data_IF_484760881279
#
_entry.id   IF_484760881279
#
_cell.length_a   1.000
_cell.length_b   1.000
_cell.length_c   1.000
_cell.angle_alpha   90.00
_cell.angle_beta   90.00
_cell.angle_gamma   90.00
#
_symmetry.space_group_name_H-M   'P 1'
#
loop_
_entity.id
_entity.type
_entity.pdbx_description
1 polymer ?
#
# COMPACT_ATOMS: atom_id res chain seq x y z
N UNK A 1 -21.61 -8.03 36.19
CA UNK A 1 -21.29 -8.25 34.62
C UNK A 1 -20.62 -9.30 34.43
N UNK A 2 -20.10 -10.22 34.02
CA UNK A 2 -18.94 -10.76 33.72
C UNK A 2 -18.63 -10.02 32.36
N UNK A 3 -17.32 -9.40 32.59
CA UNK A 3 -16.33 -8.91 31.43
C UNK A 3 -16.61 -9.96 30.32
N UNK A 4 -17.09 -9.77 28.79
CA UNK A 4 -17.07 -10.37 27.81
C UNK A 4 -15.27 -10.52 27.82
N UNK A 5 -14.11 -11.19 27.51
CA UNK A 5 -12.63 -11.16 26.90
C UNK A 5 -12.77 -9.92 25.66
N UNK A 6 -14.09 -10.20 25.05
CA UNK A 6 -13.85 -9.29 24.07
C UNK A 6 -14.28 -7.31 24.15
N UNK A 7 -14.61 -7.45 25.02
CA UNK A 7 -14.68 -5.90 25.71
C UNK A 7 -13.51 -5.33 26.01
N UNK A 8 -12.56 -5.88 26.83
CA UNK A 8 -11.10 -5.93 26.97
C UNK A 8 -10.50 -5.98 25.80
N UNK A 9 -10.74 -6.33 25.13
CA UNK A 9 -10.07 -6.74 24.08
C UNK A 9 -9.91 -5.37 23.17
N UNK A 10 -11.30 -4.87 22.62
CA UNK A 10 -11.64 -3.76 22.19
C UNK A 10 -11.27 -2.49 22.56
N UNK A 11 -10.99 -2.64 23.88
CA UNK A 11 -10.62 -1.55 25.04
C UNK A 11 -8.96 -1.55 24.53
N UNK A 12 -8.02 -2.74 24.78
CA UNK A 12 -6.77 -2.96 23.99
C UNK A 12 -6.26 -2.16 22.99
N UNK A 13 -7.21 -2.54 21.54
CA UNK A 13 -7.30 -2.36 20.32
C UNK A 13 -7.09 -1.05 20.31
N UNK A 14 -7.83 -0.47 21.09
CA UNK A 14 -8.46 1.12 21.03
C UNK A 14 -7.01 1.92 21.42
N UNK A 15 -5.68 1.21 21.53
CA UNK A 15 -5.16 2.03 21.99
C UNK A 15 -3.80 2.06 20.98
N UNK A 16 -3.86 1.18 19.73
CA UNK A 16 -3.76 0.92 18.70
C UNK A 16 -4.16 1.72 17.28
N UNK A 17 -5.23 2.25 17.68
CA UNK A 17 -6.35 2.42 16.53
C UNK A 17 -6.97 3.47 17.11
N UNK A 18 -8.16 4.26 16.01
CA UNK A 18 -8.66 5.55 16.55
C UNK A 18 -10.12 4.84 16.86
N UNK A 19 -10.56 4.60 18.26
CA UNK A 19 -11.71 4.46 18.60
C UNK A 19 -12.96 5.32 17.88
N UNK A 20 -13.95 4.83 17.36
CA UNK A 20 -15.11 5.34 16.45
C UNK A 20 -16.28 5.68 17.22
N UNK A 21 -16.52 4.71 17.92
CA UNK A 21 -17.61 4.16 18.58
C UNK A 21 -17.52 3.30 19.33
N UNK A 22 -18.73 2.51 20.72
CA UNK A 22 -18.42 1.17 21.57
C UNK A 22 -17.92 0.23 20.43
N UNK A 23 -18.45 0.34 19.57
CA UNK A 23 -17.83 -1.13 18.70
C UNK A 23 -17.56 -1.01 17.56
N UNK A 24 -16.81 0.44 17.11
CA UNK A 24 -15.44 0.43 15.93
C UNK A 24 -14.42 1.48 16.16
N UNK A 25 -13.53 0.77 15.49
CA UNK A 25 -12.06 0.92 16.08
C UNK A 25 -11.57 1.00 14.61
N UNK A 26 -11.08 1.97 14.09
CA UNK A 26 -10.27 2.39 12.85
C UNK A 26 -8.61 2.11 12.88
N UNK A 27 -8.23 0.73 12.12
CA UNK A 27 -6.55 1.27 11.97
C UNK A 27 -6.09 1.50 10.75
N UNK A 28 -5.29 2.91 11.07
CA UNK A 28 -4.95 3.90 9.56
C UNK A 28 -3.82 3.18 9.48
N UNK A 29 -3.27 2.48 8.13
CA UNK A 29 -2.33 2.64 7.51
C UNK A 29 -1.31 4.15 7.66
N UNK A 30 -0.19 3.79 7.98
CA UNK A 30 0.55 5.44 8.49
C UNK A 30 0.99 5.88 7.55
N UNK A 31 0.55 5.44 6.08
CA UNK A 31 0.85 6.09 4.68
C UNK A 31 -0.76 7.29 4.65
N UNK A 32 -1.79 7.06 6.07
CA UNK A 32 -2.62 7.56 5.74
C UNK A 32 -3.95 7.30 4.50
N UNK A 33 -3.30 5.69 3.58
CA UNK A 33 -3.74 5.43 2.66
C UNK A 33 -5.08 4.31 2.34
N UNK A 34 -4.71 3.85 3.75
CA UNK A 34 -5.20 2.17 3.69
C UNK A 34 -5.93 2.79 5.45
N UNK A 35 -7.62 2.31 5.07
CA UNK A 35 -8.05 1.79 6.45
C UNK A 35 -8.63 1.12 6.58
N UNK A 36 -8.52 0.15 8.07
CA UNK A 36 -9.02 -1.01 8.06
C UNK A 36 -9.84 -0.68 9.30
N UNK A 37 -11.36 -1.02 9.50
CA UNK A 37 -12.32 -1.01 10.46
C UNK A 37 -12.32 -2.30 11.05
N UNK A 38 -12.06 -2.70 12.35
CA UNK A 38 -12.67 -3.32 13.11
C UNK A 38 -14.14 -2.82 13.76
N UNK A 39 -15.46 -4.13 13.64
CA UNK A 39 -16.72 -3.91 13.78
C UNK A 39 -16.88 -4.88 14.55
N UNK A 40 -16.98 -4.26 15.47
CA UNK A 40 -17.63 -5.42 16.80
C UNK A 40 -19.85 -5.68 16.79
N UNK A 41 -20.14 -7.08 17.12
CA UNK A 41 -21.04 -7.49 16.40
C UNK A 41 -21.51 -8.55 17.51
N UNK A 42 -21.73 -7.89 18.70
CA UNK A 42 -21.84 -8.67 20.33
C UNK A 42 -23.31 -9.85 20.49
N UNK A 43 -24.34 -9.30 19.26
CA UNK A 43 -25.59 -10.24 19.10
C UNK A 43 -24.88 -11.06 18.19
N UNK A 44 -24.14 -11.90 17.39
CA UNK A 44 -23.95 -12.33 16.42
C UNK A 44 -22.49 -13.11 17.14
N UNK A 45 -21.78 -12.45 17.93
CA UNK A 45 -20.37 -13.20 18.06
C UNK A 45 -19.60 -12.75 17.44
N UNK A 46 -19.58 -11.79 16.49
CA UNK A 46 -18.35 -11.29 15.31
C UNK A 46 -17.39 -10.08 15.61
N UNK A 47 -16.23 -10.21 14.79
CA UNK A 47 -15.73 -8.97 14.67
C UNK A 47 -15.60 -9.07 12.86
N UNK A 48 -15.80 -7.89 12.44
CA UNK A 48 -15.89 -7.68 11.27
C UNK A 48 -14.63 -6.57 11.03
N UNK A 49 -13.56 -7.02 10.08
CA UNK A 49 -12.67 -6.67 9.76
C UNK A 49 -13.14 -5.91 7.89
N UNK A 50 -13.07 -5.13 7.87
CA UNK A 50 -13.08 -3.97 6.39
C UNK A 50 -12.16 -3.37 6.54
N UNK A 51 -11.42 -3.22 5.00
CA UNK A 51 -10.27 -3.01 4.74
C UNK A 51 -10.46 -2.56 3.60
N UNK A 52 -10.04 -1.11 3.33
CA UNK A 52 -10.47 -0.53 2.11
C UNK A 52 -9.19 0.14 1.18
N UNK A 53 -9.19 -0.41 0.27
CA UNK A 53 -8.26 -0.42 -0.66
C UNK A 53 -8.99 1.06 -1.83
N UNK A 54 -8.17 2.23 -1.35
CA UNK A 54 -8.57 3.19 -2.59
C UNK A 54 -8.19 3.44 -3.73
N UNK A 55 -8.49 3.00 -4.77
CA UNK A 55 -7.93 3.00 -6.07
C UNK A 55 -7.44 4.10 -6.49
N UNK A 56 -7.41 5.50 -5.41
CA UNK A 56 -7.29 6.98 -5.67
C UNK A 56 -6.83 6.70 -7.42
N UNK A 57 -7.42 7.44 -8.08
CA UNK A 57 -7.36 7.70 -9.47
C UNK A 57 -6.18 8.71 -9.53
N UNK A 58 -6.01 9.15 -8.86
CA UNK A 58 -4.88 10.47 -8.37
C UNK A 58 -3.62 9.89 -7.79
N UNK A 59 -3.34 8.70 -6.90
CA UNK A 59 -1.96 7.89 -6.78
C UNK A 59 -1.53 7.32 -8.14
N UNK A 60 -2.36 6.50 -8.63
CA UNK A 60 -2.19 5.83 -10.17
C UNK A 60 -2.03 7.21 -11.20
N UNK A 61 -2.52 8.13 -11.09
CA UNK A 61 -2.61 9.01 -12.21
C UNK A 61 -1.44 10.37 -11.66
N UNK A 62 -0.80 9.90 -10.20
CA UNK A 62 -0.08 10.55 -9.74
C UNK A 62 1.36 9.98 -10.19
N UNK A 63 1.36 8.40 -9.90
CA UNK A 63 2.37 7.85 -10.61
C UNK A 63 2.63 8.07 -12.26
N UNK A 64 1.48 8.10 -12.98
CA UNK A 64 1.77 7.89 -14.34
C UNK A 64 1.85 9.48 -14.40
N UNK A 65 1.70 10.68 -14.28
CA UNK A 65 1.83 12.02 -14.25
C UNK A 65 3.16 12.16 -13.55
N UNK A 66 3.84 12.18 -13.21
CA UNK A 66 4.94 11.96 -12.22
C UNK A 66 6.05 11.22 -13.67
N UNK A 67 5.66 10.37 -14.12
CA UNK A 67 6.16 9.40 -15.37
C UNK A 67 5.88 10.05 -16.74
N UNK A 68 5.05 11.24 -16.88
CA UNK A 68 4.30 11.61 -17.55
C UNK A 68 5.08 12.84 -18.14
N UNK A 69 6.05 13.22 -17.24
CA UNK A 69 6.89 14.44 -17.22
C UNK A 69 7.74 13.50 -18.24
N UNK A 70 8.29 12.29 -18.53
CA UNK A 70 9.22 11.84 -19.63
C UNK A 70 8.66 11.88 -20.95
N UNK A 71 7.16 11.50 -20.59
CA UNK A 71 6.53 11.48 -22.24
C UNK A 71 5.95 12.75 -22.52
N UNK A 72 6.08 14.17 -21.88
CA UNK A 72 5.74 15.52 -22.79
C UNK A 72 6.65 15.99 -23.30
N UNK A 73 8.19 15.50 -23.27
CA UNK A 73 9.07 15.76 -24.29
C UNK A 73 9.10 15.20 -25.78
N UNK A 74 8.04 14.35 -25.66
CA UNK A 74 8.11 13.22 -26.64
C UNK A 74 6.50 13.23 -27.37
N UNK A 75 5.30 13.36 -26.34
CA UNK A 75 3.93 13.27 -27.06
C UNK A 75 3.11 14.53 -26.49
N UNK A 76 2.01 14.81 -27.07
CA UNK A 76 1.09 16.01 -27.05
C UNK A 76 0.40 15.57 -25.95
N UNK A 77 -0.18 16.40 -24.96
CA UNK A 77 -0.84 16.49 -24.20
C UNK A 77 -2.11 15.51 -24.36
N UNK A 78 -2.79 15.63 -25.27
CA UNK A 78 -3.77 14.95 -25.64
C UNK A 78 -3.70 13.03 -25.79
N UNK A 79 -1.74 13.17 -26.40
CA UNK A 79 -1.90 11.41 -26.90
C UNK A 79 -1.62 11.06 -25.23
N UNK A 80 -0.60 12.07 -24.43
CA UNK A 80 -0.20 11.32 -23.16
C UNK A 80 -1.44 10.93 -22.03
N UNK A 81 -2.32 11.80 -22.07
CA UNK A 81 -3.81 11.41 -21.71
C UNK A 81 -4.82 10.44 -21.99
N UNK A 82 -4.60 9.93 -23.59
CA UNK A 82 -5.17 8.60 -23.95
C UNK A 82 -4.13 7.87 -23.28
N UNK A 83 -3.31 7.33 -22.82
CA UNK A 83 -1.88 6.21 -22.38
C UNK A 83 -2.31 6.46 -21.31
N UNK A 84 -2.73 7.69 -20.38
CA UNK A 84 -3.33 7.48 -19.09
C UNK A 84 -4.68 6.60 -19.01
N UNK A 85 -5.62 7.10 -19.94
CA UNK A 85 -6.72 6.68 -19.53
C UNK A 85 -6.70 5.14 -20.14
N UNK A 86 -5.72 4.70 -21.16
CA UNK A 86 -6.09 3.49 -21.31
C UNK A 86 -5.29 2.47 -20.22
N UNK A 87 -4.17 2.83 -20.06
CA UNK A 87 -3.36 2.14 -18.81
C UNK A 87 -4.22 2.36 -17.76
N UNK A 88 -5.45 3.50 -16.99
CA UNK A 88 -6.14 3.09 -15.89
C UNK A 88 -7.02 2.00 -16.36
N UNK A 89 -7.97 2.11 -17.36
CA UNK A 89 -8.83 1.10 -18.09
C UNK A 89 -8.30 -0.22 -17.81
N UNK A 90 -6.98 -0.56 -18.11
CA UNK A 90 -6.65 -2.01 -17.78
C UNK A 90 -6.12 -1.96 -16.97
N UNK A 91 -5.81 -1.30 -15.55
CA UNK A 91 -5.92 -1.69 -13.96
C UNK A 91 -7.15 -2.26 -13.80
N UNK A 92 -8.00 -1.04 -13.96
CA UNK A 92 -9.76 -1.25 -13.44
C UNK A 92 -9.88 -2.70 -13.72
N UNK A 93 -9.97 -2.99 -15.43
CA UNK A 93 -10.93 -4.28 -16.09
C UNK A 93 -9.93 -5.13 -16.13
N UNK A 94 -8.71 -5.60 -15.55
CA UNK A 94 -7.66 -6.58 -16.25
C UNK A 94 -7.48 -7.07 -15.18
N UNK A 95 -6.26 -6.03 -14.37
CA UNK A 95 -5.32 -6.15 -13.55
C UNK A 95 -5.99 -6.88 -11.97
N UNK A 96 -7.17 -5.47 -11.51
CA UNK A 96 -7.40 -5.87 -10.02
C UNK A 96 -8.22 -7.14 -10.11
N UNK A 97 -9.14 -7.17 -11.20
CA UNK A 97 -10.40 -8.91 -11.02
C UNK A 97 -9.02 -10.10 -10.92
N UNK A 98 -8.28 -10.00 -12.03
CA UNK A 98 -7.12 -10.96 -11.91
C UNK A 98 -6.74 -11.34 -10.56
N UNK A 99 -6.12 -9.77 -9.59
CA UNK A 99 -5.57 -10.24 -8.10
C UNK A 99 -6.44 -10.58 -7.43
N UNK A 100 -7.76 -9.93 -7.57
CA UNK A 100 -9.09 -10.16 -6.90
C UNK A 100 -9.47 -11.52 -6.42
N UNK A 101 -9.63 -12.46 -7.78
CA UNK A 101 -9.55 -13.54 -8.01
C UNK A 101 -8.96 -14.85 -7.08
N UNK A 102 -7.45 -14.53 -6.52
CA UNK A 102 -6.58 -14.75 -6.03
C UNK A 102 -6.45 -14.65 -4.84
N UNK A 103 -7.21 -13.56 -4.04
CA UNK A 103 -7.65 -13.50 -2.68
C UNK A 103 -8.03 -14.77 -1.73
N UNK A 104 -7.09 -15.09 -0.44
CA UNK A 104 -6.99 -16.27 0.01
C UNK A 104 -8.20 -16.16 1.15
N UNK A 105 -8.21 -14.62 1.48
CA UNK A 105 -8.63 -14.48 3.05
C UNK A 105 -9.44 -13.62 3.49
N UNK A 106 -9.65 -12.30 2.87
CA UNK A 106 -10.51 -11.69 2.33
C UNK A 106 -11.02 -11.68 1.27
N UNK A 107 -12.44 -11.69 1.77
CA UNK A 107 -13.58 -11.43 0.35
C UNK A 107 -13.71 -10.02 -0.20
N UNK A 108 -13.58 -9.73 -1.69
CA UNK A 108 -14.22 -8.59 -1.97
C UNK A 108 -15.34 -8.61 -1.87
N UNK A 109 -16.36 -7.72 -1.14
CA UNK A 109 -17.73 -7.35 -0.89
C UNK A 109 -18.29 -6.52 -1.91
N UNK A 110 -17.36 -5.04 -2.20
CA UNK A 110 -17.63 -3.99 -3.13
C UNK A 110 -16.12 -3.46 -3.75
N UNK A 111 -16.74 -3.04 -4.86
CA UNK A 111 -15.94 -2.25 -5.82
C UNK A 111 -16.63 -1.09 -6.12
N UNK A 112 -16.17 0.20 -5.78
CA UNK A 112 -17.02 1.29 -5.97
C UNK A 112 -16.03 2.34 -7.21
N UNK A 113 -16.25 3.11 -8.22
CA UNK A 113 -15.71 3.46 -8.70
C UNK A 113 -13.70 4.43 -8.19
N UNK A 114 -13.73 4.45 -7.06
CA UNK A 114 -12.88 4.90 -6.09
C UNK A 114 -12.33 4.38 -5.20
N UNK A 115 -12.58 2.92 -4.66
CA UNK A 115 -12.39 2.13 -3.78
C UNK A 115 -12.46 0.56 -4.09
N UNK A 116 -12.07 -0.32 -3.50
CA UNK A 116 -12.53 -1.56 -3.34
C UNK A 116 -12.57 -1.81 -1.71
N UNK A 117 -13.46 -2.82 -1.18
CA UNK A 117 -14.06 -3.05 0.22
C UNK A 117 -13.62 -4.52 -0.09
N UNK A 118 -12.53 -5.02 0.82
CA UNK A 118 -12.42 -6.38 1.26
C UNK A 118 -12.99 -6.34 2.92
N UNK A 119 -13.26 -7.51 2.79
CA UNK A 119 -13.65 -8.16 4.54
C UNK A 119 -13.39 -9.12 5.07
N UNK A 120 -13.60 -9.48 6.03
CA UNK A 120 -12.74 -10.79 6.71
C UNK A 120 -13.86 -10.70 8.14
N UNK A 121 -14.47 -12.01 8.53
CA UNK A 121 -15.26 -12.21 9.33
C UNK A 121 -14.51 -13.16 10.58
N UNK A 122 -14.26 -12.87 11.93
CA UNK A 122 -13.82 -13.76 13.15
C UNK A 122 -15.01 -14.17 13.93
N UNK A 123 -15.26 -14.66 14.08
CA UNK A 123 -16.18 -15.39 15.04
C UNK A 123 -15.80 -16.03 15.94
N UNK A 124 -15.96 -15.00 17.46
CA UNK A 124 -15.46 -15.23 18.61
C UNK A 124 -15.99 -16.11 19.98
N UNK A 125 -17.27 -16.19 19.39
CA UNK A 125 -18.10 -17.19 20.66
C UNK A 125 -17.53 -17.99 21.74
N UNK A 126 -16.73 -18.68 21.21
CA UNK A 126 -15.65 -20.21 22.51
C UNK A 126 -13.99 -19.47 22.17
N UNK A 127 -13.71 -18.66 21.61
CA UNK A 127 -12.29 -18.36 21.61
C UNK A 127 -11.73 -17.82 22.65
N UNK A 128 -10.39 -18.39 23.67
CA UNK A 128 -9.69 -17.69 24.30
C UNK A 128 -8.98 -16.21 24.26
N UNK A 129 -9.16 -15.38 24.75
CA UNK A 129 -8.45 -14.18 24.83
C UNK A 129 -7.58 -13.98 24.19
N UNK A 130 -6.37 -14.77 24.30
CA UNK A 130 -4.97 -14.95 23.48
C UNK A 130 -5.21 -15.19 22.04
N UNK A 131 -5.94 -16.05 21.80
CA UNK A 131 -5.97 -16.87 20.55
C UNK A 131 -6.75 -15.63 19.89
N UNK A 132 -7.68 -15.13 20.35
CA UNK A 132 -8.58 -14.24 19.75
C UNK A 132 -8.07 -12.54 19.17
N UNK A 133 -7.12 -12.28 20.35
CA UNK A 133 -6.28 -11.33 20.45
C UNK A 133 -4.94 -11.52 18.71
N UNK A 134 -4.71 -13.21 18.94
CA UNK A 134 -3.76 -12.88 18.01
C UNK A 134 -4.16 -13.04 16.15
N UNK A 135 -5.27 -13.96 16.18
CA UNK A 135 -5.94 -13.64 15.17
C UNK A 135 -6.08 -12.16 14.67
N UNK A 136 -6.76 -11.24 15.61
CA UNK A 136 -7.12 -10.08 14.81
C UNK A 136 -6.02 -9.22 14.69
N UNK A 137 -4.95 -8.95 15.32
CA UNK A 137 -3.95 -8.72 15.32
C UNK A 137 -3.01 -9.01 14.26
N UNK A 138 -3.16 -10.50 13.72
CA UNK A 138 -2.63 -11.03 12.83
C UNK A 138 -3.67 -10.68 11.40
N UNK A 139 -4.86 -10.93 11.75
CA UNK A 139 -5.57 -9.65 10.24
C UNK A 139 -5.69 -8.61 10.30
N UNK A 140 -5.65 -7.32 10.65
CA UNK A 140 -5.02 -6.31 10.68
C UNK A 140 -3.91 -6.06 9.89
N UNK A 141 -2.68 -6.83 10.69
CA UNK A 141 -1.49 -6.77 9.54
C UNK A 141 -1.25 -7.53 8.34
N UNK A 142 -2.06 -8.37 7.92
CA UNK A 142 -2.86 -9.01 6.74
C UNK A 142 -2.71 -8.12 5.97
N UNK A 143 -3.81 -7.31 6.52
CA UNK A 143 -4.82 -6.21 5.69
C UNK A 143 -4.39 -5.51 5.05
N UNK A 144 -3.17 -4.50 5.88
CA UNK A 144 -2.36 -3.66 5.13
C UNK A 144 -1.03 -4.44 4.02
N UNK A 145 -0.83 -5.70 4.74
CA UNK A 145 0.34 -6.27 4.01
C UNK A 145 -0.34 -6.80 2.48
N UNK A 146 -1.88 -6.87 2.35
CA UNK A 146 -2.41 -6.92 1.22
C UNK A 146 -2.77 -6.18 0.10
N UNK A 147 -3.16 -4.87 0.86
CA UNK A 147 -3.20 -3.74 0.38
C UNK A 147 -1.85 -3.54 -0.78
N UNK A 148 -0.57 -3.34 0.67
CA UNK A 148 0.77 -2.99 -0.11
C UNK A 148 0.65 -4.08 -1.69
N UNK A 149 0.78 -5.18 -1.17
CA UNK A 149 0.75 -5.66 -2.50
C UNK A 149 0.03 -6.00 -3.73
N UNK A 150 -0.77 -5.68 -3.43
CA UNK A 150 -1.66 -5.14 -4.91
C UNK A 150 -1.56 -3.62 -5.35
N UNK A 151 -0.76 -2.94 -4.60
CA UNK A 151 -0.54 -1.47 -4.97
C UNK A 151 1.22 -1.90 -5.70
N UNK A 152 1.73 -2.59 -5.15
CA UNK A 152 3.18 -3.36 -6.01
C UNK A 152 2.72 -3.46 -7.19
N UNK A 153 1.71 -4.60 -7.48
CA UNK A 153 1.71 -5.13 -8.60
C UNK A 153 1.00 -4.10 -9.79
N UNK A 154 0.05 -2.91 -9.23
CA UNK A 154 -0.48 -1.52 -10.07
C UNK A 154 0.83 -1.11 -10.20
N UNK A 155 1.91 -0.80 -9.44
CA UNK A 155 2.90 -0.15 -9.71
C UNK A 155 3.63 -0.71 -10.56
N UNK A 156 4.22 -2.01 -11.12
CA UNK A 156 4.69 -3.08 -11.55
C UNK A 156 4.26 -2.67 -13.21
N UNK A 157 2.66 -3.19 -13.39
CA UNK A 157 1.92 -2.94 -14.50
C UNK A 157 1.84 -1.62 -15.22
N UNK A 158 1.98 -0.51 -14.01
CA UNK A 158 2.18 0.64 -15.12
C UNK A 158 3.29 0.99 -15.65
N UNK A 159 4.59 0.61 -14.99
CA UNK A 159 5.80 0.96 -15.01
C UNK A 159 6.07 -0.61 -16.67
N UNK A 160 5.45 -1.14 -16.75
CA UNK A 160 5.82 -1.86 -17.64
C UNK A 160 5.32 -1.38 -19.34
N UNK A 161 3.51 -1.13 -18.68
CA UNK A 161 2.31 -0.24 -19.44
C UNK A 161 3.25 0.79 -20.26
N UNK A 162 4.62 1.96 -19.55
CA UNK A 162 5.10 3.11 -19.43
C UNK A 162 6.45 2.80 -20.84
N UNK A 163 6.56 1.97 -20.33
CA UNK A 163 8.17 1.10 -21.03
C UNK A 163 7.79 0.81 -22.45
N UNK A 164 6.84 0.44 -22.60
CA UNK A 164 5.96 0.33 -24.28
C UNK A 164 6.74 1.49 -25.05
N UNK A 165 6.01 2.71 -24.31
CA UNK A 165 6.10 4.26 -24.61
C UNK A 165 7.47 5.02 -24.62
N UNK A 166 8.63 4.81 -24.08
CA UNK A 166 9.38 5.25 -23.43
C UNK A 166 11.10 5.02 -24.37
N UNK A 167 11.43 3.69 -24.78
CA UNK A 167 12.26 3.34 -25.67
C UNK A 167 13.79 3.53 -24.87
N UNK A 168 14.24 3.26 -23.84
CA UNK A 168 15.25 3.01 -23.21
C UNK A 168 15.17 2.18 -21.63
N UNK A 169 14.58 1.28 -22.11
CA UNK A 169 14.02 -0.08 -20.76
C UNK A 169 14.37 0.00 -19.23
N UNK A 170 16.03 -0.24 -19.49
CA UNK A 170 17.02 -0.52 -18.06
C UNK A 170 17.20 0.76 -17.03
N UNK A 171 17.15 2.12 -17.86
CA UNK A 171 17.14 3.46 -16.96
C UNK A 171 16.02 3.35 -15.80
N UNK A 172 14.78 3.41 -16.73
CA UNK A 172 13.72 4.35 -15.74
C UNK A 172 13.29 2.74 -14.96
N UNK A 173 13.28 1.27 -15.41
CA UNK A 173 13.18 0.79 -14.36
C UNK A 173 14.34 0.62 -13.10
N UNK A 174 15.42 0.86 -13.54
CA UNK A 174 16.04 0.68 -12.20
C UNK A 174 15.77 2.34 -11.22
N UNK A 175 15.59 3.87 -11.71
CA UNK A 175 14.90 4.31 -11.28
C UNK A 175 13.63 4.28 -10.32
N UNK A 176 12.90 3.15 -11.14
CA UNK A 176 11.63 3.28 -10.18
C UNK A 176 11.98 2.38 -9.51
N UNK A 177 12.57 1.11 -9.70
CA UNK A 177 12.84 0.09 -8.28
C UNK A 177 13.58 1.19 -7.39
N UNK A 178 14.79 2.13 -7.17
CA UNK A 178 14.94 3.04 -6.24
C UNK A 178 13.62 3.73 -5.34
N UNK A 179 12.93 4.20 -6.21
CA UNK A 179 11.42 4.96 -6.05
C UNK A 179 10.79 4.05 -4.66
N UNK A 180 10.31 3.28 -5.60
CA UNK A 180 9.38 1.94 -4.43
C UNK A 180 10.23 1.27 -3.65
N UNK A 181 11.46 1.52 -3.22
CA UNK A 181 12.19 1.28 -2.33
C UNK A 181 12.23 1.92 -1.23
N UNK A 182 12.27 3.45 -1.77
CA UNK A 182 12.00 4.25 -0.68
C UNK A 182 10.62 5.10 -0.63
N UNK A 183 9.57 4.79 -0.95
CA UNK A 183 8.06 4.64 -0.92
C UNK A 183 7.89 3.25 0.57
N UNK A 184 8.38 2.13 0.21
CA UNK A 184 8.46 1.75 1.38
C UNK A 184 9.14 1.50 2.59
N UNK A 185 10.17 2.65 2.50
CA UNK A 185 10.64 3.18 3.96
C UNK A 185 10.04 4.04 4.42
N UNK A 186 8.94 5.11 3.76
CA UNK A 186 8.25 6.04 4.43
C UNK A 186 7.07 4.77 5.01
N UNK A 187 6.63 4.19 4.71
CA UNK A 187 5.57 2.87 4.67
C UNK A 187 5.54 2.31 6.51
N UNK A 188 6.76 1.97 6.35
CA UNK A 188 7.06 0.71 7.48
C UNK A 188 8.20 1.69 8.54
N UNK A 189 8.67 3.00 7.84
CA UNK A 189 8.94 3.92 9.25
C UNK A 189 8.01 4.76 9.95
N UNK A 190 6.86 5.06 9.61
CA UNK A 190 5.71 5.90 9.97
C UNK A 190 4.60 5.24 11.16
N UNK A 191 5.08 3.57 10.58
CA UNK A 191 3.83 2.43 11.97
C UNK A 191 4.65 2.90 13.30
N UNK A 192 3.54 3.10 14.22
CA UNK A 192 3.32 3.43 15.72
C UNK A 192 2.69 2.44 16.32
N UNK A 193 2.33 1.67 17.58
CA UNK A 193 2.42 0.58 18.57
C UNK A 193 3.10 -0.25 18.72
N UNK A 194 3.07 -1.10 18.96
CA UNK A 194 3.49 -2.13 19.89
C UNK A 194 4.89 -2.84 18.49
N UNK A 195 4.37 -3.12 17.29
CA UNK A 195 4.58 -3.20 15.76
C UNK A 195 6.27 -2.73 15.77
N UNK A 196 6.37 -0.98 15.97
CA UNK A 196 7.28 0.19 15.35
C UNK A 196 8.84 -0.96 15.26
N UNK A 197 9.20 -1.32 16.53
CA UNK A 197 10.79 -1.21 16.14
C UNK A 197 11.14 -2.31 14.56
N UNK A 198 10.16 -3.50 15.27
CA UNK A 198 10.47 -4.44 13.68
C UNK A 198 9.96 -3.46 11.99
N UNK A 199 9.14 -2.56 12.60
CA UNK A 199 8.32 -1.93 10.75
C UNK A 199 10.35 -1.04 10.70
N UNK A 200 10.56 -0.41 11.76
CA UNK A 200 11.57 0.58 11.77
C UNK A 200 12.79 -0.32 11.19
N UNK A 201 13.35 -0.93 11.71
CA UNK A 201 14.40 -2.20 11.40
C UNK A 201 14.38 -2.49 9.84
N UNK A 202 12.97 -2.49 9.01
CA UNK A 202 12.49 -3.18 8.05
C UNK A 202 12.97 -1.88 7.22
N UNK A 203 12.38 -0.52 7.41
CA UNK A 203 12.38 0.54 7.06
C UNK A 203 14.11 0.41 6.56
N UNK A 204 14.80 1.17 7.73
CA UNK A 204 15.67 0.73 7.57
C UNK A 204 16.82 0.16 6.57
N UNK A 205 16.20 -0.86 6.62
CA UNK A 205 16.93 -1.88 5.71
C UNK A 205 16.58 -1.43 3.98
N UNK A 206 15.60 -0.91 3.69
CA UNK A 206 14.58 -0.88 2.53
C UNK A 206 15.73 0.47 2.15
N UNK A 207 15.66 1.01 3.08
CA UNK A 207 16.35 2.33 2.81
C UNK A 207 18.02 1.93 2.60
N UNK A 208 18.64 1.41 2.75
CA UNK A 208 19.81 1.16 2.45
C UNK A 208 19.73 0.03 1.17
N UNK A 209 19.04 -0.68 0.83
CA UNK A 209 18.75 -1.40 -0.32
C UNK A 209 18.58 -0.36 -1.48
N UNK A 210 18.01 0.34 -1.39
CA UNK A 210 17.80 1.55 -2.18
C UNK A 210 18.99 2.56 -2.82
N UNK A 211 19.72 3.01 -1.03
CA UNK A 211 20.68 3.64 -1.82
C UNK A 211 22.25 2.25 -2.70
N UNK A 212 22.02 1.43 -2.29
CA UNK A 212 23.02 0.22 -2.90
C UNK A 212 22.32 0.05 -4.72
N UNK A 213 20.97 0.19 -4.97
CA UNK A 213 21.05 0.35 -6.28
C UNK A 213 20.81 1.43 -6.64
N UNK A 214 20.61 2.73 -6.11
CA UNK A 214 21.18 4.12 -6.74
C UNK A 214 22.87 4.10 -6.94
N UNK A 215 23.62 3.81 -6.20
CA UNK A 215 25.01 3.58 -6.47
C UNK A 215 25.28 2.38 -7.67
N UNK A 216 24.39 1.64 -7.74
CA UNK A 216 24.60 0.56 -9.21
C UNK A 216 24.31 0.99 -10.39
N UNK A 217 22.87 1.93 -10.22
CA UNK A 217 22.65 2.78 -11.53
C UNK A 217 23.73 4.11 -11.95
N UNK A 218 24.21 4.64 -10.46
CA UNK A 218 25.53 5.42 -10.82
C UNK A 218 26.72 5.43 -11.99
N UNK A 219 26.93 3.67 -11.63
CA UNK A 219 28.00 3.08 -12.37
C UNK A 219 27.50 2.33 -14.03
N UNK A 220 26.63 2.00 -13.68
CA UNK A 220 26.11 1.29 -14.92
C UNK A 220 25.38 2.70 -16.01
N UNK A 221 24.89 3.95 -15.50
CA UNK A 221 24.09 4.78 -16.88
C UNK A 221 25.09 5.97 -15.71
N UNK A 222 25.80 6.51 -15.85
CA UNK A 222 26.73 7.96 -15.64
C UNK A 222 26.19 8.94 -16.20
N UNK A 223 25.73 9.07 -17.35
CA UNK A 223 25.68 10.77 -17.86
C UNK A 223 24.07 11.07 -17.41
N UNK A 224 23.07 9.91 -17.58
CA UNK A 224 21.62 9.77 -16.98
C UNK A 224 21.62 9.99 -15.27
N UNK A 225 22.12 9.28 -14.38
CA UNK A 225 22.84 9.69 -13.46
C UNK A 225 22.86 10.32 -12.89
N UNK A 226 23.93 11.14 -13.64
CA UNK A 226 23.91 13.18 -13.80
C UNK A 226 22.76 13.76 -13.93
N UNK A 227 22.27 13.50 -15.06
CA UNK A 227 20.69 14.55 -14.97
C UNK A 227 20.03 14.39 -13.86
N UNK A 228 19.58 12.95 -13.22
CA UNK A 228 18.40 12.72 -12.27
C UNK A 228 19.05 12.75 -10.90
N UNK A 229 20.37 13.41 -10.75
CA UNK A 229 21.20 13.67 -9.66
C UNK A 229 20.29 14.19 -8.55
N UNK A 230 19.90 15.45 -8.89
CA UNK A 230 19.05 16.81 -8.01
C UNK A 230 17.83 15.72 -7.27
N UNK A 231 16.84 15.32 -8.62
CA UNK A 231 15.63 14.55 -8.11
C UNK A 231 15.90 12.85 -7.40
N UNK A 232 17.14 12.39 -7.63
CA UNK A 232 16.98 11.09 -7.17
C UNK A 232 17.79 11.68 -5.00
N UNK A 233 18.52 12.94 -5.08
CA UNK A 233 19.02 13.04 -3.73
C UNK A 233 17.64 13.51 -3.09
N UNK A 234 16.97 14.04 -3.77
CA UNK A 234 15.91 14.71 -2.79
C UNK A 234 14.87 13.86 -2.50
N UNK A 235 14.85 12.75 -3.20
CA UNK A 235 13.87 11.94 -3.10
C UNK A 235 14.39 11.26 -1.41
N UNK A 236 16.01 10.43 -1.46
CA UNK A 236 16.47 10.27 -0.23
C UNK A 236 16.42 10.72 0.74
N UNK A 237 16.44 12.55 0.82
CA UNK A 237 16.32 13.22 1.79
C UNK A 237 15.07 13.48 2.33
N UNK A 238 14.18 13.07 1.42
CA UNK A 238 12.62 13.18 1.75
C UNK A 238 12.55 11.97 2.44
N UNK A 239 12.81 11.01 2.37
CA UNK A 239 12.63 9.37 3.03
C UNK A 239 13.59 9.34 4.06
N UNK A 240 14.38 9.99 4.30
CA UNK A 240 15.48 9.35 5.52
C UNK A 240 15.15 9.16 6.46
N UNK A 241 15.35 8.23 7.75
CA UNK A 241 14.71 7.59 8.82
C UNK A 241 16.11 7.44 9.85
#
# INVERSE_FOLDING_TARGET
>A
MKNFPIEELFIELSFDGIRKDENTIEFHSPDGITITTAKLDQDFYTITLETKLYHSFNQVQGTIYTLSQELYEKYSDETIREIIEDIATQIKYILLPKIFKNLKKFELKETLDHESVFFYQIDYKDKPYEELKKEIYGMIDYSFKLILKIQEKIAEFIEKSIEQYLNNPKIEIKVLEIKKRLFQVQFYSSMDGRFSDNHIRKAKRLFNEAQQLYEEFKKKFPKEAKKRKDFLEMLFEKYKI
#
